data_IF_934382636056
#
_entry.id   IF_934382636056
#
_cell.length_a   1.000
_cell.length_b   1.000
_cell.length_c   1.000
_cell.angle_alpha   90.00
_cell.angle_beta   90.00
_cell.angle_gamma   90.00
#
_symmetry.space_group_name_H-M   'P 1'
#
loop_
_entity.id
_entity.type
_entity.pdbx_description
1 polymer ?
#
# COMPACT_ATOMS: atom_id res chain seq x y z
N UNK A 1 -3.82 76.55 -36.93
CA UNK A 1 -2.66 75.65 -37.72
C UNK A 1 -1.69 75.25 -36.41
N UNK A 2 -1.34 73.81 -36.16
CA UNK A 2 -0.73 72.70 -35.11
C UNK A 2 -0.02 73.52 -34.26
N UNK A 3 -0.33 73.00 -33.23
CA UNK A 3 0.89 72.00 -32.66
C UNK A 3 -0.03 72.21 -31.21
N UNK A 4 -0.50 70.39 -30.84
CA UNK A 4 0.90 69.88 -29.54
C UNK A 4 1.18 70.62 -29.07
N UNK A 5 1.39 69.83 -27.48
CA UNK A 5 1.33 68.44 -26.71
C UNK A 5 0.80 69.08 -24.90
N UNK A 6 0.44 68.24 -23.95
CA UNK A 6 0.86 66.95 -23.74
C UNK A 6 -0.10 66.60 -22.90
N UNK A 7 -0.53 65.34 -22.81
CA UNK A 7 -1.54 64.34 -21.98
C UNK A 7 -0.43 63.32 -21.19
N UNK A 8 -0.19 63.93 -19.90
CA UNK A 8 0.42 62.78 -19.09
C UNK A 8 -0.14 61.56 -18.35
N UNK A 9 -0.64 60.33 -18.92
CA UNK A 9 -0.93 59.55 -18.53
C UNK A 9 0.19 58.79 -17.78
N UNK A 10 -0.31 58.95 -16.11
CA UNK A 10 0.41 57.60 -15.26
C UNK A 10 -0.20 56.13 -15.42
N UNK A 11 0.15 55.33 -15.95
CA UNK A 11 -0.15 54.00 -15.26
C UNK A 11 -0.34 53.59 -13.75
N UNK A 12 -1.19 53.54 -13.00
CA UNK A 12 -1.11 52.51 -12.29
C UNK A 12 -0.70 50.87 -12.27
N UNK A 13 0.50 50.92 -11.31
CA UNK A 13 1.12 49.76 -11.15
C UNK A 13 0.05 48.89 -10.16
N UNK A 14 0.41 48.10 -11.24
CA UNK A 14 -0.71 46.62 -10.17
C UNK A 14 0.28 45.58 -10.58
N UNK A 15 1.01 45.25 -9.38
CA UNK A 15 1.85 44.09 -9.18
C UNK A 15 1.70 42.80 -8.95
N UNK A 16 1.21 42.41 -9.59
CA UNK A 16 0.23 41.07 -8.46
C UNK A 16 1.19 40.17 -8.06
N UNK A 17 1.23 40.04 -7.00
CA UNK A 17 2.21 38.95 -6.17
C UNK A 17 1.52 37.47 -6.78
N UNK A 18 2.67 36.98 -7.59
CA UNK A 18 2.52 35.59 -8.11
C UNK A 18 3.68 34.82 -7.16
N UNK A 19 2.68 34.91 -5.90
CA UNK A 19 2.93 33.69 -5.11
C UNK A 19 2.73 32.03 -5.85
N UNK A 20 3.63 31.35 -6.31
CA UNK A 20 3.56 30.36 -6.84
C UNK A 20 3.26 28.77 -5.91
N UNK A 21 1.95 29.04 -5.28
CA UNK A 21 1.58 27.88 -4.14
C UNK A 21 1.37 26.64 -5.11
N UNK A 22 3.16 26.20 -5.38
CA UNK A 22 3.10 24.37 -5.37
C UNK A 22 2.82 24.12 -4.33
N UNK A 23 1.13 23.20 -4.78
CA UNK A 23 0.68 22.79 -3.39
C UNK A 23 1.33 21.15 -3.59
N UNK A 24 2.35 21.21 -2.58
CA UNK A 24 2.67 19.93 -2.23
C UNK A 24 1.69 19.43 -1.66
N UNK A 25 0.93 18.48 -1.98
CA UNK A 25 0.18 17.39 -0.97
C UNK A 25 0.69 16.41 -0.83
N UNK A 26 2.13 16.27 -0.32
CA UNK A 26 2.56 15.12 0.45
C UNK A 26 1.28 15.08 1.60
N UNK A 27 0.20 14.04 1.36
CA UNK A 27 -0.72 13.22 2.41
C UNK A 27 0.73 13.01 3.44
N UNK A 28 1.00 13.48 4.36
CA UNK A 28 1.36 13.56 5.82
C UNK A 28 0.73 12.43 5.84
N UNK A 29 0.82 11.03 6.41
CA UNK A 29 0.30 10.09 7.16
C UNK A 29 0.87 10.68 8.42
N UNK A 30 0.23 10.47 9.60
CA UNK A 30 0.10 11.00 10.82
C UNK A 30 1.39 10.31 11.29
N UNK A 31 2.30 10.72 11.02
CA UNK A 31 3.43 9.35 11.48
C UNK A 31 3.83 9.26 13.08
N UNK A 32 3.02 10.02 13.66
CA UNK A 32 2.42 9.62 15.14
C UNK A 32 1.39 8.93 15.54
N UNK A 33 0.32 8.31 14.57
CA UNK A 33 -0.39 7.44 14.65
C UNK A 33 -0.11 6.07 14.74
N UNK A 34 -0.55 5.35 15.64
CA UNK A 34 -0.43 4.02 16.28
C UNK A 34 -2.00 3.47 16.38
N UNK A 35 -2.11 2.57 15.59
CA UNK A 35 -3.41 1.36 15.75
C UNK A 35 -3.42 0.51 17.11
N UNK A 36 -4.47 0.75 17.76
CA UNK A 36 -4.49 -0.42 18.81
C UNK A 36 -5.42 -1.80 18.97
N UNK A 37 -4.57 -2.83 18.90
CA UNK A 37 -5.43 -4.04 19.13
C UNK A 37 -6.18 -4.06 20.27
N UNK A 38 -7.44 -5.04 20.19
CA UNK A 38 -8.46 -4.55 21.09
C UNK A 38 -9.11 -6.28 20.59
N UNK A 39 -9.22 -7.29 22.20
CA UNK A 39 -9.34 -8.29 22.05
C UNK A 39 -9.04 -9.68 21.34
N UNK A 40 -7.68 -9.61 20.69
CA UNK A 40 -7.26 -10.42 20.05
C UNK A 40 -7.26 -9.81 18.09
N UNK A 41 -8.09 -8.78 18.34
CA UNK A 41 -8.35 -7.77 16.96
C UNK A 41 -7.92 -6.97 16.36
N UNK A 42 -7.12 -6.90 15.29
CA UNK A 42 -6.53 -5.36 14.97
C UNK A 42 -7.08 -5.01 13.23
N UNK A 43 -7.58 -4.28 13.16
CA UNK A 43 -7.91 -3.83 11.37
C UNK A 43 -7.77 -2.50 10.99
N UNK A 44 -6.71 -2.51 10.05
CA UNK A 44 -6.17 -1.08 9.97
C UNK A 44 -5.62 -0.79 8.10
N UNK A 45 -6.38 0.79 7.59
CA UNK A 45 -6.55 1.03 6.16
C UNK A 45 -4.94 0.98 5.87
N UNK A 46 -4.46 0.43 4.40
CA UNK A 46 -3.69 0.32 3.96
C UNK A 46 -3.01 1.84 3.72
N UNK A 47 -3.42 2.96 3.46
CA UNK A 47 -2.53 3.82 3.55
C UNK A 47 -2.60 4.69 5.00
N UNK A 48 -2.50 3.91 5.99
CA UNK A 48 -2.21 4.63 7.21
C UNK A 48 -0.80 3.82 8.17
N UNK A 49 0.13 3.97 6.93
CA UNK A 49 1.39 3.40 6.92
C UNK A 49 1.85 4.76 7.37
N UNK A 50 3.12 4.64 8.44
CA UNK A 50 3.58 5.87 8.69
C UNK A 50 5.07 6.56 8.39
N UNK A 51 5.86 5.45 7.88
CA UNK A 51 6.67 5.27 6.70
C UNK A 51 7.01 4.18 5.69
N UNK A 52 7.94 4.59 4.94
CA UNK A 52 7.94 4.04 3.82
C UNK A 52 9.54 4.58 2.94
N UNK A 53 10.14 2.49 2.84
CA UNK A 53 11.58 2.71 2.51
C UNK A 53 11.72 1.79 1.27
N UNK A 54 13.13 1.71 1.06
CA UNK A 54 13.51 0.85 -0.49
C UNK A 54 12.73 1.24 -1.37
N UNK A 55 12.40 2.35 -1.78
CA UNK A 55 11.67 2.61 -3.01
C UNK A 55 12.63 3.25 -4.06
N UNK A 56 13.52 2.38 -4.61
CA UNK A 56 14.25 2.75 -5.64
C UNK A 56 14.07 2.56 -6.94
N UNK A 57 13.11 1.68 -6.60
CA UNK A 57 12.90 0.73 -8.33
C UNK A 57 11.11 0.93 -8.25
N UNK A 58 10.51 0.71 -7.18
CA UNK A 58 9.04 0.26 -6.95
C UNK A 58 8.75 1.30 -5.62
N UNK A 59 7.46 1.97 -5.57
CA UNK A 59 6.81 2.76 -4.18
C UNK A 59 5.39 2.29 -4.15
N UNK A 60 5.32 1.92 -2.88
CA UNK A 60 3.21 2.20 -2.71
C UNK A 60 3.16 3.74 -3.39
N UNK A 61 2.16 3.81 -3.74
CA UNK A 61 1.40 4.97 -3.85
C UNK A 61 -0.12 4.91 -3.56
N UNK A 62 -0.65 6.13 -3.01
CA UNK A 62 -1.87 6.12 -2.97
C UNK A 62 -2.92 6.90 -3.82
N UNK A 63 -3.74 5.79 -4.08
CA UNK A 63 -5.01 6.25 -5.38
C UNK A 63 -6.21 5.90 -4.21
N UNK A 64 -7.11 7.04 -4.69
CA UNK A 64 -8.23 7.43 -4.15
C UNK A 64 -9.53 7.98 -5.27
N UNK A 65 -10.85 8.56 -4.62
CA UNK A 65 -11.38 9.17 -4.81
C UNK A 65 -11.33 10.69 -5.31
N UNK A 66 -10.12 11.25 -4.23
CA UNK A 66 -9.45 12.47 -4.14
C UNK A 66 -7.60 12.57 -5.12
N UNK A 67 -7.21 11.66 -5.25
CA UNK A 67 -5.98 11.09 -5.31
C UNK A 67 -5.78 10.11 -6.69
N UNK A 68 -5.24 10.18 -7.93
CA UNK A 68 -4.62 9.97 -8.65
C UNK A 68 -3.13 10.63 -9.22
N UNK A 69 -2.67 9.57 -9.00
CA UNK A 69 -1.19 9.09 -9.79
C UNK A 69 -1.03 9.03 -11.45
N UNK A 70 0.43 10.18 -11.29
CA UNK A 70 0.69 9.85 -13.05
C UNK A 70 1.93 9.22 -13.25
N UNK A 71 1.81 8.03 -12.66
CA UNK A 71 3.61 7.19 -12.56
C UNK A 71 3.05 6.27 -13.65
N UNK A 72 3.39 5.97 -14.80
CA UNK A 72 3.68 5.15 -15.76
C UNK A 72 5.01 4.08 -15.59
N UNK A 73 4.74 2.85 -16.13
CA UNK A 73 3.70 2.29 -16.44
C UNK A 73 2.84 1.68 -15.69
N UNK A 74 1.11 1.32 -15.78
CA UNK A 74 0.29 1.46 -14.91
C UNK A 74 -0.39 0.61 -16.14
N UNK A 75 -0.81 -0.40 -15.27
CA UNK A 75 -1.42 -1.10 -16.54
C UNK A 75 -3.33 -1.06 -16.17
N UNK A 76 -3.99 -0.65 -15.42
CA UNK A 76 -4.87 -1.00 -14.92
C UNK A 76 -6.15 0.69 -14.57
N UNK A 77 -7.12 0.18 -14.65
CA UNK A 77 -8.10 1.40 -14.14
C UNK A 77 -8.00 1.44 -12.56
N UNK A 78 -8.18 2.91 -12.37
CA UNK A 78 -7.83 3.06 -10.80
C UNK A 78 -9.53 2.37 -9.92
N UNK A 79 -8.92 1.52 -9.00
CA UNK A 79 -10.38 0.67 -7.97
C UNK A 79 -10.66 1.33 -6.90
N UNK A 80 -10.41 2.71 -6.89
CA UNK A 80 -10.53 2.67 -5.48
C UNK A 80 -12.25 3.17 -4.66
N UNK A 81 -13.27 2.71 -5.61
CA UNK A 81 -14.48 3.01 -5.48
C UNK A 81 -15.11 1.80 -4.89
N UNK A 82 -14.68 0.60 -4.76
CA UNK A 82 -15.03 -0.64 -3.80
C UNK A 82 -14.21 -0.84 -2.76
N UNK A 83 -13.09 -0.20 -2.85
CA UNK A 83 -11.92 0.09 -1.82
C UNK A 83 -12.30 0.38 0.12
N UNK A 84 -12.02 -0.06 0.80
CA UNK A 84 -12.07 0.38 2.11
C UNK A 84 -11.92 2.47 1.80
N UNK A 85 -12.59 2.74 2.74
CA UNK A 85 -12.52 4.14 2.84
C UNK A 85 -12.27 4.83 1.17
N UNK A 86 -12.69 4.72 0.87
CA UNK A 86 -12.30 5.17 -1.40
C UNK A 86 -11.13 5.65 -1.53
N UNK A 87 -10.40 4.35 -0.76
CA UNK A 87 -8.62 4.34 -1.20
C UNK A 87 -7.89 3.24 -0.96
N UNK A 88 -6.53 3.31 -1.83
CA UNK A 88 -5.58 1.63 -1.46
C UNK A 88 -4.42 2.48 -1.79
N UNK A 89 -3.25 1.57 -1.92
CA UNK A 89 -1.78 1.91 -2.40
C UNK A 89 -1.65 0.25 -3.64
N UNK A 90 -1.26 0.98 -4.38
CA UNK A 90 -0.76 0.83 -5.77
C UNK A 90 0.98 0.33 -5.56
N UNK A 91 1.55 -0.79 -5.70
CA UNK A 91 2.72 -0.91 -6.03
C UNK A 91 3.12 -0.54 -7.16
N UNK A 92 4.18 1.29 -7.92
CA UNK A 92 4.50 1.02 -9.43
C UNK A 92 5.93 1.43 -9.10
N UNK A 93 5.93 1.49 -10.52
CA UNK A 93 5.06 1.69 -11.55
C UNK A 93 5.05 -0.25 -12.17
N UNK A 94 4.08 -0.16 -12.33
CA UNK A 94 3.74 -1.85 -12.82
C UNK A 94 4.25 -2.06 -14.32
N UNK A 95 5.30 -3.08 -14.17
CA UNK A 95 6.44 -3.54 -15.50
C UNK A 95 5.74 -4.78 -15.48
N UNK A 96 5.29 -5.68 -14.96
CA UNK A 96 4.94 -7.21 -14.85
C UNK A 96 3.66 -7.43 -14.57
N UNK A 97 2.48 -7.76 -15.47
CA UNK A 97 1.23 -8.05 -15.57
C UNK A 97 1.05 -9.27 -15.73
N UNK A 98 1.59 -9.97 -16.77
CA UNK A 98 1.90 -11.48 -16.89
C UNK A 98 3.11 -12.02 -17.02
N UNK A 99 2.84 -13.67 -17.06
CA UNK A 99 3.92 -14.02 -17.55
C UNK A 99 4.76 -14.03 -18.71
N UNK A 100 4.72 -13.17 -19.81
CA UNK A 100 4.91 -12.92 -21.00
C UNK A 100 5.87 -11.70 -20.48
N UNK A 101 6.09 -10.90 -19.78
CA UNK A 101 6.35 -9.97 -19.12
C UNK A 101 7.73 -10.21 -18.15
N UNK A 102 8.85 -9.24 -18.37
CA UNK A 102 9.93 -10.09 -18.26
C UNK A 102 9.77 -9.74 -16.22
N UNK A 103 9.95 -10.63 -16.01
CA UNK A 103 10.56 -10.67 -14.61
C UNK A 103 11.97 -9.92 -14.25
N UNK A 104 12.13 -9.12 -13.83
CA UNK A 104 13.67 -8.20 -12.81
C UNK A 104 13.52 -8.26 -11.14
N UNK A 105 14.12 -9.16 -11.01
CA UNK A 105 14.56 -9.64 -9.59
C UNK A 105 15.07 -8.29 -8.81
N UNK A 106 14.23 -7.89 -7.63
CA UNK A 106 14.59 -6.78 -7.20
C UNK A 106 14.04 -5.67 -7.69
N UNK A 107 12.90 -5.84 -8.46
CA UNK A 107 12.60 -4.72 -9.24
C UNK A 107 11.24 -4.95 -9.59
N UNK A 108 10.72 -6.04 -10.57
CA UNK A 108 8.82 -6.39 -10.81
C UNK A 108 8.78 -6.93 -9.99
N UNK A 109 9.52 -8.01 -9.28
CA UNK A 109 9.55 -9.31 -8.54
C UNK A 109 10.74 -9.09 -7.33
N UNK A 110 9.94 -9.54 -6.20
CA UNK A 110 10.84 -9.84 -4.74
C UNK A 110 10.67 -10.88 -4.10
N UNK A 111 11.50 -12.19 -4.47
CA UNK A 111 11.06 -13.25 -3.41
C UNK A 111 11.47 -12.98 -2.11
N UNK A 112 12.85 -12.40 -2.01
CA UNK A 112 13.02 -12.08 -0.65
C UNK A 112 12.69 -10.55 0.20
N UNK A 113 11.97 -10.83 1.35
CA UNK A 113 11.16 -9.95 1.73
C UNK A 113 12.13 -8.91 2.46
N UNK A 114 10.87 -7.69 2.43
CA UNK A 114 11.79 -6.47 2.96
C UNK A 114 12.79 -6.10 1.97
N UNK A 115 12.63 -5.88 0.39
CA UNK A 115 14.10 -5.61 0.12
C UNK A 115 13.61 -4.79 -1.18
N UNK A 116 12.45 -4.63 -1.31
CA UNK A 116 11.81 -3.62 -2.24
C UNK A 116 10.23 -3.19 -1.66
N UNK A 117 10.10 -1.88 -1.85
CA UNK A 117 8.52 -1.16 -1.57
C UNK A 117 8.11 -1.41 0.15
N UNK A 118 8.94 -0.84 0.93
CA UNK A 118 8.38 -1.61 2.50
C UNK A 118 7.64 -0.43 3.02
N UNK A 119 6.34 -0.74 3.52
CA UNK A 119 5.71 -0.03 4.76
C UNK A 119 5.64 -0.37 5.77
N UNK A 120 5.63 0.26 6.96
CA UNK A 120 6.03 0.22 8.12
C UNK A 120 4.40 0.88 9.18
N UNK A 121 4.30 -0.20 9.80
CA UNK A 121 2.84 0.60 10.62
C UNK A 121 2.84 0.48 11.99
N UNK A 122 3.60 1.39 13.06
CA UNK A 122 3.48 0.93 14.40
C UNK A 122 1.85 0.78 15.17
N UNK A 123 1.73 -0.64 15.78
CA UNK A 123 0.42 -0.70 16.67
C UNK A 123 1.18 -1.00 18.08
N UNK A 124 0.18 -1.19 18.72
CA UNK A 124 -0.03 -1.21 20.53
C UNK A 124 -0.43 -2.32 20.36
N UNK A 125 0.23 -3.60 20.93
CA UNK A 125 -0.39 -5.03 20.99
C UNK A 125 -0.44 -4.99 22.65
N UNK A 126 -2.00 -5.34 23.01
CA UNK A 126 -2.46 -5.98 24.69
C UNK A 126 -2.14 -7.46 24.71
N UNK A 127 -3.25 -8.00 24.11
CA UNK A 127 -2.43 -9.53 24.07
C UNK A 127 -1.81 -9.83 23.50
N UNK A 128 -0.87 -10.72 23.65
CA UNK A 128 0.08 -11.37 23.44
C UNK A 128 -0.33 -12.56 22.36
N UNK A 129 0.56 -13.25 21.66
CA UNK A 129 0.04 -14.48 20.99
C UNK A 129 0.40 -14.53 19.40
N UNK A 130 -0.01 -15.87 19.03
CA UNK A 130 0.01 -15.74 17.36
C UNK A 130 -1.03 -14.92 16.98
N UNK A 131 -0.63 -14.17 15.95
CA UNK A 131 -1.91 -13.52 14.89
C UNK A 131 -1.52 -13.84 13.85
N UNK A 132 -2.99 -14.44 13.22
CA UNK A 132 -2.92 -14.87 11.49
C UNK A 132 -3.22 -12.89 10.58
N UNK A 133 -2.22 -13.41 9.84
CA UNK A 133 -2.44 -12.38 9.18
C UNK A 133 -3.15 -12.17 8.16
N UNK A 134 -4.04 -11.16 7.79
CA UNK A 134 -5.38 -11.51 6.58
C UNK A 134 -4.78 -10.06 5.71
N UNK A 135 -5.21 -10.08 4.09
CA UNK A 135 -4.57 -8.72 3.66
C UNK A 135 -5.98 -8.67 2.39
N UNK A 136 -7.03 -7.71 2.56
CA UNK A 136 -7.49 -7.33 1.23
C UNK A 136 -6.61 -6.63 0.44
N UNK A 137 -6.96 -7.18 -0.78
CA UNK A 137 -6.29 -6.78 -1.80
C UNK A 137 -7.11 -7.24 -3.60
N UNK A 138 -6.73 -6.24 -4.61
CA UNK A 138 -7.37 -6.43 -5.57
C UNK A 138 -6.42 -7.05 -6.30
N UNK A 139 -6.04 -8.02 -7.82
CA UNK A 139 -5.37 -8.36 -8.28
C UNK A 139 -6.71 -8.61 -9.77
N UNK A 140 -5.84 -7.42 -11.02
CA UNK A 140 -5.82 -7.74 -11.99
C UNK A 140 -5.58 -9.11 -13.13
N UNK A 141 -4.22 -9.63 -13.00
CA UNK A 141 -3.05 -10.12 -13.55
C UNK A 141 -2.64 -11.21 -13.20
N UNK A 142 -1.93 -12.00 -13.57
CA UNK A 142 -1.37 -13.23 -12.41
C UNK A 142 -0.51 -12.82 -11.87
N UNK A 143 0.41 -11.54 -11.87
CA UNK A 143 2.10 -11.35 -11.72
C UNK A 143 1.17 -9.85 -10.52
N UNK A 144 0.57 -9.63 -9.77
CA UNK A 144 0.19 -8.61 -9.24
C UNK A 144 -0.50 -8.70 -8.05
N UNK A 145 -0.24 -10.48 -7.60
CA UNK A 145 -0.98 -11.09 -6.45
C UNK A 145 0.11 -11.53 -5.36
N UNK A 146 0.98 -10.54 -4.86
CA UNK A 146 1.45 -11.07 -3.66
C UNK A 146 2.20 -9.91 -3.27
N UNK A 147 2.29 -10.21 -1.46
CA UNK A 147 2.64 -9.61 -0.56
C UNK A 147 3.69 -10.23 0.22
N UNK A 148 4.16 -9.59 1.08
CA UNK A 148 5.61 -9.97 2.55
C UNK A 148 4.88 -9.60 3.63
N UNK A 149 4.99 -10.31 4.47
CA UNK A 149 4.26 -9.37 5.92
C UNK A 149 5.69 -9.70 6.70
N UNK A 150 6.06 -8.78 7.99
CA UNK A 150 7.18 -8.63 8.69
C UNK A 150 6.82 -8.29 10.17
N UNK A 151 7.49 -8.38 11.26
CA UNK A 151 7.13 -7.83 12.52
C UNK A 151 8.64 -7.41 13.16
N UNK A 152 8.26 -6.15 13.73
CA UNK A 152 9.68 -5.42 14.60
C UNK A 152 10.98 -5.67 13.53
N UNK A 153 10.86 -5.22 12.02
CA UNK A 153 11.33 -5.69 11.01
C UNK A 153 12.22 -6.39 10.87
N UNK A 154 11.27 -7.41 10.98
CA UNK A 154 11.82 -8.95 10.88
C UNK A 154 10.92 -9.69 10.18
N UNK A 155 11.52 -10.67 9.48
CA UNK A 155 10.67 -11.26 8.19
C UNK A 155 10.56 -13.12 8.02
N UNK A 156 9.58 -13.19 9.28
CA UNK A 156 9.43 -14.57 9.70
C UNK A 156 9.14 -15.40 8.49
N UNK A 157 9.06 -16.92 8.65
CA UNK A 157 9.17 -17.42 7.32
C UNK A 157 7.54 -17.33 7.21
N UNK A 158 6.67 -17.64 8.30
CA UNK A 158 5.20 -17.23 8.31
C UNK A 158 4.55 -16.52 7.82
N UNK A 159 5.63 -15.61 7.77
CA UNK A 159 4.81 -14.16 6.92
C UNK A 159 5.57 -13.67 5.55
N UNK A 160 5.71 -14.97 4.95
CA UNK A 160 5.96 -14.73 3.11
C UNK A 160 5.46 -15.23 2.82
N UNK A 161 4.98 -14.81 1.35
CA UNK A 161 4.83 -14.82 0.01
C UNK A 161 3.07 -14.88 0.10
N UNK A 162 2.31 -14.45 0.81
CA UNK A 162 1.12 -14.34 0.37
C UNK A 162 0.53 -14.61 -1.19
N UNK A 163 -0.39 -14.99 -1.50
CA UNK A 163 -1.16 -14.81 -2.49
C UNK A 163 -2.19 -15.28 -2.97
N UNK A 164 -2.89 -14.39 -3.70
CA UNK A 164 -4.03 -14.35 -4.33
C UNK A 164 -4.45 -15.02 -5.71
N UNK A 165 -4.83 -16.04 -5.93
CA UNK A 165 -4.77 -16.58 -7.13
C UNK A 165 -6.81 -16.86 -7.88
N UNK A 166 -7.90 -16.68 -6.86
CA UNK A 166 -8.82 -16.48 -6.95
C UNK A 166 -9.55 -15.43 -7.40
N UNK A 167 -10.64 -15.14 -7.80
CA UNK A 167 -11.13 -13.71 -7.73
C UNK A 167 -10.83 -12.89 -7.96
N UNK A 168 -10.08 -12.54 -9.22
CA UNK A 168 -9.23 -11.67 -9.87
C UNK A 168 -11.10 -10.57 -9.90
N UNK A 169 -9.98 -9.25 -10.16
CA UNK A 169 -11.32 -8.15 -10.78
C UNK A 169 -11.96 -7.73 -9.31
N UNK A 170 -11.97 -8.52 -7.80
CA UNK A 170 -12.47 -7.75 -7.08
C UNK A 170 -11.34 -7.78 -6.05
N UNK A 171 -11.67 -6.99 -4.97
CA UNK A 171 -11.59 -6.46 -3.91
C UNK A 171 -11.67 -7.89 -2.66
N UNK A 172 -10.58 -8.39 -2.22
CA UNK A 172 -10.96 -9.40 -1.77
C UNK A 172 -10.13 -10.01 -0.36
N UNK A 173 -10.71 -10.49 0.96
CA UNK A 173 -9.22 -10.66 1.91
C UNK A 173 -8.95 -12.30 1.75
N UNK A 174 -8.01 -12.36 1.55
CA UNK A 174 -7.08 -13.71 1.65
C UNK A 174 -6.09 -13.85 3.13
N UNK A 175 -5.49 -14.74 3.28
CA UNK A 175 -4.91 -15.73 4.53
C UNK A 175 -4.26 -16.57 4.23
N UNK A 176 -3.29 -16.83 2.91
CA UNK A 176 -2.85 -17.78 2.34
C UNK A 176 -1.62 -17.92 1.63
N UNK A 177 -0.46 -19.20 2.23
CA UNK A 177 1.16 -18.86 1.86
C UNK A 177 1.22 -20.03 0.73
N UNK A 178 1.82 -18.99 -0.46
CA UNK A 178 2.22 -19.72 -1.20
C UNK A 178 3.36 -20.54 -0.69
N UNK A 179 3.25 -22.37 -1.25
CA UNK A 179 4.60 -23.13 -0.84
C UNK A 179 5.07 -23.80 -2.32
N UNK A 180 5.83 -24.64 -2.39
CA UNK A 180 6.44 -25.31 -3.01
C UNK A 180 5.39 -26.35 -3.88
N UNK A 181 4.38 -26.66 -2.98
CA UNK A 181 3.49 -28.19 -3.40
C UNK A 181 2.20 -27.38 -3.55
N UNK A 182 1.77 -25.96 -2.89
CA UNK A 182 0.95 -25.28 -3.25
C UNK A 182 0.95 -24.21 -3.70
N UNK A 183 1.12 -23.64 -4.52
CA UNK A 183 0.91 -22.20 -5.80
C UNK A 183 -0.04 -21.00 -5.36
N UNK A 184 -0.94 -21.90 -4.98
CA UNK A 184 -2.21 -20.45 -4.59
C UNK A 184 -2.21 -20.89 -2.73
N UNK A 185 -1.55 -21.15 -2.60
CA UNK A 185 -1.04 -20.63 -0.75
C UNK A 185 -1.91 -21.88 0.09
N UNK A 186 -1.23 -22.40 1.08
CA UNK A 186 -1.85 -23.01 2.15
C UNK A 186 -2.49 -22.14 2.80
N UNK A 187 -3.77 -22.64 3.68
CA UNK A 187 -4.28 -21.29 4.90
C UNK A 187 -3.23 -21.88 6.04
N UNK A 188 -3.74 -20.72 7.23
CA UNK A 188 -2.87 -20.90 8.14
C UNK A 188 -1.67 -20.97 8.86
N UNK A 189 -1.23 -20.41 7.57
CA UNK A 189 0.34 -20.52 7.26
C UNK A 189 1.03 -19.27 7.63
N UNK A 190 -0.10 -17.97 7.31
CA UNK A 190 0.27 -16.65 7.49
C UNK A 190 -0.06 -16.38 8.60
N UNK A 191 0.87 -16.08 9.41
CA UNK A 191 0.96 -15.54 11.13
C UNK A 191 2.14 -14.70 11.15
N UNK A 192 2.16 -14.44 12.55
CA UNK A 192 3.05 -13.47 13.39
C UNK A 192 3.07 -13.92 14.69
N UNK A 193 4.36 -14.36 15.47
CA UNK A 193 4.40 -14.91 16.85
C UNK A 193 4.90 -13.51 17.62
N UNK A 194 3.30 -12.58 18.58
CA UNK A 194 4.08 -11.75 19.45
C UNK A 194 4.27 -11.91 20.67
N UNK A 195 5.56 -11.93 20.93
CA UNK A 195 5.83 -12.76 22.64
C UNK A 195 5.41 -11.53 23.41
N UNK A 196 5.43 -10.53 23.57
CA UNK A 196 5.37 -9.36 24.79
C UNK A 196 4.19 -8.30 24.38
N UNK A 197 3.65 -8.06 25.18
CA UNK A 197 2.61 -6.58 25.07
C UNK A 197 3.28 -5.18 24.85
N UNK A 198 2.79 -4.58 24.35
CA UNK A 198 4.04 -2.81 23.76
C UNK A 198 3.86 -2.99 22.15
N UNK A 199 4.55 -1.93 21.84
CA UNK A 199 4.92 -1.34 20.55
C UNK A 199 5.47 -2.14 20.14
N UNK A 200 5.20 -2.63 18.94
CA UNK A 200 5.60 -3.55 17.69
C UNK A 200 5.30 -2.17 16.38
N UNK A 201 6.18 -3.12 15.51
CA UNK A 201 5.82 -2.40 14.00
C UNK A 201 5.27 -3.78 13.23
N UNK A 202 4.65 -3.52 12.09
CA UNK A 202 4.12 -4.50 11.67
C UNK A 202 4.70 -3.89 10.15
N UNK A 203 5.79 -4.83 9.04
CA UNK A 203 5.57 -4.44 8.19
C UNK A 203 4.87 -5.16 6.68
N UNK A 204 4.63 -4.18 6.10
CA UNK A 204 4.57 -5.11 4.24
C UNK A 204 5.43 -4.90 3.26
N UNK A 205 5.92 -5.83 2.61
CA UNK A 205 6.74 -5.33 1.25
C UNK A 205 6.71 -6.28 0.52
N UNK A 206 6.71 -5.94 -0.53
CA UNK A 206 6.55 -5.70 -2.14
C UNK A 206 7.06 -7.20 -2.77
N UNK A 207 6.19 -8.02 -2.96
CA UNK A 207 7.05 -9.29 -3.75
C UNK A 207 6.09 -9.09 -5.28
N UNK A 208 5.19 -8.28 -5.75
CA UNK A 208 5.30 -8.15 -7.01
C UNK A 208 4.88 -6.52 -7.13
N UNK A 209 5.46 -6.44 -8.34
CA UNK A 209 4.65 -4.54 -8.60
C UNK A 209 3.45 -4.49 -9.32
N UNK A 210 2.34 -3.66 -9.25
CA UNK A 210 0.70 -3.84 -9.64
C UNK A 210 0.31 -4.05 -8.41
N UNK A 211 0.89 -4.81 -7.54
CA UNK A 211 -0.41 -4.82 -5.90
C UNK A 211 -0.77 -3.90 -5.53
N UNK A 212 -2.23 -4.06 -5.56
CA UNK A 212 -3.03 -3.26 -4.98
C UNK A 212 -3.68 -3.80 -3.55
N UNK A 213 -3.37 -2.68 -3.12
CA UNK A 213 -3.52 -3.25 -0.74
C UNK A 213 -4.26 -1.95 -0.67
N UNK A 214 -5.36 -2.59 0.03
CA UNK A 214 -7.02 -1.56 0.55
C UNK A 214 -6.39 -2.31 1.93
N UNK A 215 -6.27 -3.00 2.75
CA UNK A 215 -6.67 -3.27 4.47
C UNK A 215 -5.90 -4.27 4.94
N UNK A 216 -5.07 -4.41 6.06
CA UNK A 216 -4.78 -5.41 6.35
C UNK A 216 -5.64 -5.68 7.96
N UNK A 217 -6.05 -6.79 8.36
CA UNK A 217 -5.92 -7.43 9.81
C UNK A 217 -4.72 -8.58 10.28
N UNK A 218 -4.87 -8.65 11.45
CA UNK A 218 -4.30 -9.08 12.64
C UNK A 218 -5.20 -9.78 13.43
N UNK A 219 -5.26 -11.23 13.79
CA UNK A 219 -6.38 -12.07 14.81
C UNK A 219 -5.90 -13.20 15.31
N UNK A 220 -6.16 -13.11 16.80
CA UNK A 220 -6.01 -14.35 17.34
C UNK A 220 -6.48 -15.53 17.51
N UNK A 221 -8.11 -15.24 16.30
CA UNK A 221 -8.87 -16.19 16.08
C UNK A 221 -8.63 -16.95 15.04
N UNK A 222 -7.75 -18.33 14.75
CA UNK A 222 -7.45 -18.75 13.78
C UNK A 222 -8.30 -19.05 12.76
N UNK A 223 -9.89 -18.64 12.75
CA UNK A 223 -11.00 -19.39 12.68
C UNK A 223 -11.68 -18.26 11.60
N UNK A 224 -11.10 -17.23 12.17
CA UNK A 224 -11.94 -15.87 11.43
C UNK A 224 -11.69 -15.97 10.26
N UNK A 225 -12.90 -15.63 9.77
CA UNK A 225 -13.21 -14.92 8.31
C UNK A 225 -13.70 -13.53 7.85
N UNK A 226 -13.31 -12.76 7.73
CA UNK A 226 -13.30 -11.62 6.91
C UNK A 226 -14.64 -11.67 5.98
N UNK A 227 -15.63 -10.93 6.64
CA UNK A 227 -16.54 -10.65 5.58
C UNK A 227 -15.99 -9.81 3.90
N UNK A 228 -16.11 -10.96 2.88
CA UNK A 228 -16.11 -10.33 1.72
C UNK A 228 -16.87 -9.44 1.22
N UNK A 229 -16.38 -7.80 1.39
CA UNK A 229 -17.23 -6.81 0.70
C UNK A 229 -17.11 -6.62 -0.71
N UNK A 230 -17.84 -6.53 -1.58
CA UNK A 230 -18.44 -6.56 -2.75
C UNK A 230 -18.61 -4.88 -3.04
#
# INVERSE_FOLDING_TARGET
MLRRLSLSILPMLLLALGGDILSRTSLSADRDAVSFEKDGLLIVEAEAFTDQKKTKHRAFHLISNRVSIDVTPDGDDAHWKDASGNAYLEVLPDTRRTHDDKLVEGESFANEPGTVAVLTYPVQISNPGRYYVWVRAYSTGSEDNGIHVGLDGKWPESGQRMQWCQGKNSWRWESKQRTAKNHCGEPYKIFLDIKEPGRHTIEFSMREDGFEFDQWLITTDREYQPQQVN
#
